data_IF_091982151689
#
_entry.id   IF_091982151689
#
_cell.length_a   1.000
_cell.length_b   1.000
_cell.length_c   1.000
_cell.angle_alpha   90.00
_cell.angle_beta   90.00
_cell.angle_gamma   90.00
#
_symmetry.space_group_name_H-M   'P 1'
#
loop_
_entity.id
_entity.type
_entity.pdbx_description
1 polymer ?
#
# COMPACT_ATOMS: atom_id res chain seq x y z
N UNK A 1 -1.49 0.55 6.26
CA UNK A 1 -1.60 0.88 4.63
C UNK A 1 -1.57 -0.13 3.51
N UNK A 2 -0.77 -1.52 4.11
CA UNK A 2 -0.58 -2.70 3.08
C UNK A 2 -1.93 -3.09 2.46
N UNK A 3 -3.30 -3.43 3.39
CA UNK A 3 -4.28 -3.66 2.73
C UNK A 3 -4.84 -3.15 1.85
N UNK A 4 -4.59 -1.56 1.88
CA UNK A 4 -5.09 -0.69 1.09
C UNK A 4 -4.62 -1.13 -0.27
N UNK A 5 -3.00 -0.78 0.28
CA UNK A 5 -2.24 -0.96 -1.56
C UNK A 5 -3.08 -2.68 -2.16
N UNK A 6 -2.97 -3.84 -1.25
CA UNK A 6 -3.27 -5.01 -1.58
C UNK A 6 -4.69 -4.65 -2.60
N UNK A 7 -5.69 -4.24 -1.87
CA UNK A 7 -6.06 -4.80 -2.70
C UNK A 7 -6.78 -3.00 -4.05
N UNK A 8 -6.01 -2.17 -3.93
CA UNK A 8 -5.60 -1.59 -5.22
C UNK A 8 -5.21 -1.99 -6.34
N UNK A 9 -3.86 -2.97 -5.64
CA UNK A 9 -3.20 -3.58 -7.12
C UNK A 9 -3.89 -4.97 -7.41
N UNK A 10 -4.77 -5.28 -6.71
CA UNK A 10 -5.44 -6.55 -7.17
C UNK A 10 -4.29 -7.44 -6.54
N UNK A 11 -3.50 -7.51 -5.34
CA UNK A 11 -2.67 -8.53 -5.04
C UNK A 11 -3.18 -9.07 -3.29
N UNK A 12 -3.00 -10.05 -3.16
CA UNK A 12 -2.80 -10.69 -1.47
C UNK A 12 -1.08 -9.93 -1.09
N UNK A 13 -1.03 -9.28 0.13
CA UNK A 13 0.25 -9.31 0.42
C UNK A 13 0.56 -9.85 2.22
N UNK A 14 1.32 -9.53 2.67
CA UNK A 14 2.09 -10.41 3.78
C UNK A 14 1.90 -11.70 3.72
N UNK A 15 0.47 -12.48 4.01
CA UNK A 15 0.78 -14.23 4.07
C UNK A 15 1.73 -14.81 4.86
N UNK A 16 2.31 -15.75 4.56
CA UNK A 16 3.25 -17.22 5.20
C UNK A 16 4.54 -16.61 4.48
N UNK A 17 5.60 -16.37 5.11
CA UNK A 17 6.97 -16.07 5.16
C UNK A 17 7.75 -16.61 5.22
N UNK A 18 9.12 -16.78 5.03
CA UNK A 18 10.25 -17.91 5.44
C UNK A 18 11.26 -16.69 6.01
N UNK A 19 11.64 -16.42 6.98
CA UNK A 19 12.07 -16.23 7.57
C UNK A 19 13.74 -16.70 8.27
N UNK A 20 14.75 -16.44 7.73
CA UNK A 20 16.05 -17.32 8.49
C UNK A 20 15.96 -18.86 8.48
N UNK A 21 14.95 -19.28 7.00
CA UNK A 21 14.47 -21.17 7.21
C UNK A 21 13.32 -21.05 8.23
N UNK A 22 12.62 -20.56 8.73
CA UNK A 22 11.45 -20.37 9.71
C UNK A 22 10.57 -19.78 8.75
N UNK A 23 9.30 -20.79 8.93
CA UNK A 23 8.48 -20.61 8.09
C UNK A 23 7.05 -19.61 9.33
N UNK A 24 6.92 -18.58 9.14
CA UNK A 24 5.64 -17.86 9.83
C UNK A 24 5.04 -17.66 9.05
N UNK A 25 3.32 -18.46 9.19
CA UNK A 25 1.83 -18.26 8.74
C UNK A 25 1.46 -17.35 9.20
N UNK A 26 0.84 -16.02 8.44
CA UNK A 26 0.80 -14.92 8.52
C UNK A 26 -0.34 -14.85 8.01
N UNK A 27 -1.60 -13.45 8.70
CA UNK A 27 -2.50 -13.94 7.74
C UNK A 27 -2.88 -12.56 6.18
N UNK A 28 -2.95 -13.39 5.16
CA UNK A 28 -3.55 -12.14 3.89
C UNK A 28 -3.91 -10.91 3.69
N UNK A 29 -3.36 -10.20 3.33
CA UNK A 29 -4.59 -9.28 3.12
C UNK A 29 -4.53 -8.75 2.43
N UNK A 30 -6.08 -8.28 1.34
CA UNK A 30 -6.55 -8.33 0.42
C UNK A 30 -6.96 -9.71 0.24
N UNK A 31 -7.19 -9.80 -1.33
CA UNK A 31 -8.13 -11.68 -2.17
C UNK A 31 -7.85 -11.85 -3.32
N UNK A 32 -6.41 -10.60 -4.25
CA UNK A 32 -5.83 -10.56 -5.29
C UNK A 32 -5.23 -11.67 -5.33
N UNK A 33 -4.01 -11.81 -6.57
CA UNK A 33 -3.13 -12.68 -6.48
C UNK A 33 -1.93 -12.39 -5.87
N UNK A 34 -1.09 -13.48 -5.14
CA UNK A 34 0.61 -13.49 -4.09
C UNK A 34 1.37 -12.71 -5.20
N UNK A 35 1.54 -13.54 -6.08
CA UNK A 35 2.86 -13.23 -7.50
C UNK A 35 2.90 -12.07 -7.73
N UNK A 36 3.59 -11.35 -6.97
CA UNK A 36 3.88 -9.68 -7.39
C UNK A 36 5.01 -9.95 -8.89
N UNK A 37 4.66 -8.94 -9.43
CA UNK A 37 5.59 -8.12 -10.46
C UNK A 37 6.16 -7.12 -10.35
N UNK A 38 7.36 -7.09 -11.46
CA UNK A 38 8.15 -5.48 -11.49
C UNK A 38 6.88 -4.59 -12.13
N UNK A 39 6.19 -4.87 -12.77
CA UNK A 39 4.96 -3.74 -13.21
C UNK A 39 4.07 -3.34 -11.71
N UNK A 40 3.55 -4.07 -10.83
CA UNK A 40 3.21 -3.61 -9.59
C UNK A 40 4.03 -3.29 -9.14
N UNK A 41 5.35 -3.03 -8.86
CA UNK A 41 6.12 -2.16 -7.92
C UNK A 41 5.84 -0.85 -8.50
N UNK A 42 6.13 -0.64 -9.76
CA UNK A 42 6.11 0.62 -10.30
C UNK A 42 4.54 1.20 -10.15
N UNK A 43 3.25 0.31 -10.29
CA UNK A 43 2.14 0.92 -10.09
C UNK A 43 1.69 1.34 -8.64
N UNK A 44 2.51 0.01 -7.85
CA UNK A 44 2.44 0.66 -6.34
C UNK A 44 3.41 2.36 -5.87
N UNK A 45 4.59 2.55 -6.70
CA UNK A 45 5.29 3.51 -6.23
C UNK A 45 4.24 4.74 -6.89
N UNK A 46 3.52 4.43 -8.11
CA UNK A 46 2.26 5.58 -8.94
C UNK A 46 1.23 5.65 -7.61
N UNK A 47 0.77 4.59 -6.78
CA UNK A 47 -0.13 4.87 -5.92
C UNK A 47 0.01 5.71 -4.74
N UNK A 48 1.49 5.27 -4.37
CA UNK A 48 1.38 6.09 -3.15
C UNK A 48 2.08 7.31 -3.28
N UNK A 49 2.60 7.59 -4.67
CA UNK A 49 3.07 8.86 -4.51
C UNK A 49 1.83 9.95 -5.05
N UNK A 50 0.49 9.52 -5.60
CA UNK A 50 -0.61 10.23 -5.51
C UNK A 50 -1.26 9.82 -4.15
N UNK A 51 -1.17 9.17 -3.28
CA UNK A 51 -1.80 8.81 -1.89
C UNK A 51 -0.85 10.04 -0.96
N UNK A 52 0.27 10.53 -1.68
CA UNK A 52 1.15 11.36 -0.50
C UNK A 52 0.79 12.86 -0.74
N UNK A 53 0.54 13.04 -2.56
CA UNK A 53 0.45 14.42 -3.15
C UNK A 53 -1.13 14.93 -2.58
N UNK A 54 -1.97 14.29 -2.24
CA UNK A 54 -3.27 14.25 -2.12
C UNK A 54 -3.51 14.81 -0.25
N UNK A 55 -2.45 13.90 0.35
CA UNK A 55 -2.82 14.03 2.15
C UNK A 55 -1.82 16.03 2.11
N UNK A 56 -0.97 15.96 1.21
CA UNK A 56 0.02 17.08 1.55
C UNK A 56 -1.15 18.00 0.77
N UNK A 57 -2.19 17.96 -0.27
CA UNK A 57 -2.81 18.65 -0.49
C UNK A 57 -4.08 19.16 0.05
N UNK A 58 -4.70 17.83 1.24
CA UNK A 58 -5.88 18.57 2.05
C UNK A 58 -5.09 18.79 3.21
N UNK A 59 -3.69 18.44 3.58
CA UNK A 59 -3.52 19.14 4.75
C UNK A 59 -2.99 20.89 4.60
N UNK A 60 -2.58 20.90 3.43
CA UNK A 60 -2.58 22.53 2.95
C UNK A 60 -3.45 23.13 2.91
N UNK A 61 -4.70 22.40 2.58
CA UNK A 61 -6.31 23.19 2.52
C UNK A 61 -6.65 23.04 3.54
N UNK A 62 -6.97 22.35 4.44
CA UNK A 62 -7.36 22.50 5.60
C UNK A 62 -6.32 23.42 6.67
N UNK A 63 -5.09 23.49 6.77
CA UNK A 63 -4.17 24.60 6.98
C UNK A 63 -4.50 26.31 6.61
N UNK A 64 -4.80 25.68 5.47
CA UNK A 64 -5.53 27.67 5.05
C UNK A 64 -6.52 27.82 5.96
N UNK A 65 -7.66 27.21 5.55
CA UNK A 65 -9.00 27.03 5.93
C UNK A 65 -9.05 27.54 7.54
N UNK A 66 -8.40 26.92 8.50
CA UNK A 66 -8.22 27.13 9.74
C UNK A 66 -7.38 28.32 10.05
N UNK A 67 -6.61 28.92 9.39
CA UNK A 67 -5.73 30.18 9.38
C UNK A 67 -6.72 31.49 8.74
N UNK A 68 -7.31 31.77 7.64
CA UNK A 68 -8.37 32.85 7.44
C UNK A 68 -9.15 32.85 8.55
#
# INVERSE_FOLDING_TARGET
PEAAMAGALGLRLAGPRVYAGVAVEDAWMGDGRAAATAEDIARALRLYRTACALLWGLATVGALLVTL
#
